data_IF_525530315496
#
_entry.id   IF_525530315496
#
_cell.length_a   1.000
_cell.length_b   1.000
_cell.length_c   1.000
_cell.angle_alpha   90.00
_cell.angle_beta   90.00
_cell.angle_gamma   90.00
#
_symmetry.space_group_name_H-M   'P 1'
#
loop_
_entity.id
_entity.type
_entity.pdbx_description
1 polymer ?
#
# COMPACT_ATOMS: atom_id res chain seq x y z
N UNK A 1 4.35 15.25 -7.23
CA UNK A 1 3.68 14.77 -6.26
C UNK A 1 3.73 15.54 -4.77
N UNK A 2 2.64 16.37 -4.37
CA UNK A 2 2.94 16.74 -2.72
C UNK A 2 1.67 15.78 -2.05
N UNK A 3 3.00 15.32 -1.34
CA UNK A 3 1.75 14.34 0.11
C UNK A 3 2.20 15.33 1.38
N UNK A 4 0.97 15.29 2.32
CA UNK A 4 1.20 15.74 3.64
C UNK A 4 0.76 14.70 4.57
N UNK A 5 1.12 13.16 4.57
CA UNK A 5 0.63 11.91 4.97
C UNK A 5 1.94 11.86 5.82
N UNK A 6 2.14 10.73 6.75
CA UNK A 6 2.98 10.29 7.99
C UNK A 6 3.56 9.07 7.39
N UNK A 7 3.86 9.03 5.69
CA UNK A 7 5.17 8.53 5.15
C UNK A 7 5.87 9.40 4.68
N UNK A 8 6.97 8.37 4.04
CA UNK A 8 7.89 9.35 3.21
C UNK A 8 7.47 9.72 1.60
N UNK A 9 7.38 10.69 0.93
CA UNK A 9 7.21 10.67 -0.04
C UNK A 9 8.14 11.17 -1.55
N UNK A 10 8.74 11.08 -1.63
CA UNK A 10 9.89 10.92 -2.97
C UNK A 10 9.27 10.96 -4.19
N UNK A 11 9.09 12.15 -5.32
CA UNK A 11 8.01 12.15 -6.84
C UNK A 11 7.32 10.98 -6.83
N UNK A 12 6.99 9.77 -7.35
CA UNK A 12 6.30 8.86 -7.14
C UNK A 12 6.24 7.09 -6.36
N UNK A 13 7.61 8.02 -5.30
CA UNK A 13 7.75 6.41 -4.50
C UNK A 13 7.01 6.90 -3.27
N UNK A 14 6.34 6.08 -2.27
CA UNK A 14 6.03 6.01 -1.27
C UNK A 14 6.47 5.33 0.01
N UNK A 15 7.34 6.17 0.97
CA UNK A 15 7.55 4.65 2.14
C UNK A 15 7.19 4.87 3.18
N UNK A 16 6.23 3.52 3.49
CA UNK A 16 5.12 3.81 4.81
C UNK A 16 5.65 2.27 6.06
N UNK A 17 7.25 2.44 5.94
CA UNK A 17 7.83 1.35 6.48
C UNK A 17 7.93 1.70 8.10
N UNK A 18 7.84 0.50 8.93
CA UNK A 18 7.65 0.45 10.40
C UNK A 18 6.55 1.44 10.92
N UNK A 19 5.47 1.72 10.41
CA UNK A 19 4.71 2.50 10.89
C UNK A 19 3.69 1.62 11.39
N UNK A 20 3.71 0.75 11.89
CA UNK A 20 2.60 -0.84 12.73
C UNK A 20 1.19 -0.55 12.15
N UNK A 21 0.64 0.05 10.70
CA UNK A 21 -0.14 -0.20 10.08
C UNK A 21 -0.65 -1.47 9.90
N UNK A 22 -2.01 -1.33 10.31
CA UNK A 22 -3.03 -2.43 10.09
C UNK A 22 -4.05 -2.38 8.72
N UNK A 23 -4.03 -0.77 8.09
CA UNK A 23 -4.74 -1.25 6.90
C UNK A 23 -3.79 0.28 6.13
N UNK A 24 -4.46 0.03 5.00
CA UNK A 24 -3.63 1.46 3.93
C UNK A 24 -4.10 2.70 4.50
N UNK A 25 -3.23 3.43 4.31
CA UNK A 25 -3.63 5.09 5.06
C UNK A 25 -4.57 5.05 4.45
N UNK A 26 -5.81 6.10 4.74
CA UNK A 26 -6.38 6.85 4.19
C UNK A 26 -6.38 8.34 3.39
N UNK A 27 -4.67 8.88 3.38
CA UNK A 27 -4.47 9.93 2.93
C UNK A 27 -3.42 9.78 1.89
N UNK A 28 -3.60 8.35 1.28
CA UNK A 28 -2.68 8.18 0.09
C UNK A 28 -3.09 8.87 -1.31
N UNK A 29 -2.19 9.34 -1.87
CA UNK A 29 -2.49 10.41 -2.79
C UNK A 29 -3.29 9.45 -4.26
N UNK A 30 -4.24 9.86 -4.93
CA UNK A 30 -5.00 9.01 -5.52
C UNK A 30 -4.17 9.40 -7.38
N UNK A 31 -3.12 9.05 -7.55
CA UNK A 31 -2.07 9.45 -8.47
C UNK A 31 -1.30 8.03 -8.91
N UNK A 32 -0.83 7.78 -9.74
CA UNK A 32 0.01 7.04 -10.23
C UNK A 32 1.30 6.84 -9.32
N UNK A 33 1.42 5.93 -8.56
CA UNK A 33 2.88 5.41 -7.79
C UNK A 33 3.42 4.15 -8.23
N UNK A 34 4.49 4.71 -8.53
CA UNK A 34 5.67 3.71 -9.40
C UNK A 34 6.04 2.68 -8.07
N UNK A 35 6.43 2.88 -6.42
CA UNK A 35 6.73 2.09 -5.69
C UNK A 35 5.70 2.74 -4.69
N UNK A 36 5.30 1.79 -3.61
CA UNK A 36 4.58 1.96 -2.37
C UNK A 36 4.70 0.77 -1.25
N UNK A 37 5.79 1.11 -0.57
CA UNK A 37 6.09 0.02 0.46
C UNK A 37 5.48 0.10 2.04
N UNK A 38 5.32 -0.87 2.20
CA UNK A 38 4.41 -1.07 3.17
C UNK A 38 5.31 -2.12 4.67
N UNK A 39 6.71 -2.31 4.03
CA UNK A 39 7.63 -3.00 4.43
C UNK A 39 7.84 -2.93 6.05
N UNK A 40 7.37 -4.59 7.00
CA UNK A 40 7.61 -4.23 8.82
C UNK A 40 6.15 -3.63 9.10
N UNK A 41 5.26 -3.32 8.28
CA UNK A 41 3.96 -2.94 9.32
C UNK A 41 3.41 -4.57 9.56
N UNK A 42 1.88 -4.51 10.11
CA UNK A 42 1.34 -5.87 10.69
C UNK A 42 0.03 -5.60 10.59
N UNK A 43 -0.54 -6.15 8.39
CA UNK A 43 -1.65 -6.08 8.21
C UNK A 43 -2.51 -7.39 8.72
N UNK A 44 -1.43 -8.88 8.64
CA UNK A 44 -2.35 -9.57 9.61
C UNK A 44 -3.49 -10.03 8.16
N UNK A 45 -4.75 -9.44 7.99
CA UNK A 45 -5.50 -10.56 6.86
C UNK A 45 -5.47 -9.31 6.15
N UNK A 46 -4.92 -9.45 4.36
CA UNK A 46 -5.23 -8.92 3.33
C UNK A 46 -6.58 -9.33 3.05
N UNK A 47 -7.24 -8.40 2.55
CA UNK A 47 -8.65 -8.30 1.61
C UNK A 47 -8.62 -6.34 1.14
N UNK A 48 -9.78 -6.58 0.62
CA UNK A 48 -10.37 -5.27 -0.28
C UNK A 48 -10.69 -4.05 0.96
N UNK A 49 -11.02 -4.59 2.02
CA UNK A 49 -11.23 -3.61 2.98
C UNK A 49 -9.93 -3.08 3.68
N UNK A 50 -9.07 -3.65 3.78
CA UNK A 50 -7.36 -3.72 4.32
C UNK A 50 -6.60 -3.09 3.20
N UNK A 51 -6.90 -2.55 1.94
CA UNK A 51 -6.08 -1.90 0.93
C UNK A 51 -7.16 -0.99 0.29
N UNK A 52 -8.35 -0.73 0.84
CA UNK A 52 -9.75 -0.44 0.27
C UNK A 52 -8.98 1.54 -0.43
N UNK A 53 -7.95 2.04 0.29
CA UNK A 53 -7.48 3.35 -0.08
C UNK A 53 -6.14 3.37 -0.70
N UNK A 54 -6.11 2.39 -1.17
CA UNK A 54 -4.18 2.01 -2.51
C UNK A 54 -5.00 3.15 -3.61
N UNK A 55 -4.42 3.58 -4.20
CA UNK A 55 -4.32 4.04 -5.66
C UNK A 55 -4.50 3.22 -6.22
N UNK A 56 -5.27 3.31 -7.78
CA UNK A 56 -5.43 2.41 -8.38
C UNK A 56 -4.55 1.92 -9.49
N UNK A 57 -3.50 3.10 -9.46
CA UNK A 57 -2.28 2.68 -10.48
C UNK A 57 -1.37 3.13 -9.46
N UNK A 58 -0.85 1.43 -9.30
CA UNK A 58 0.34 1.19 -8.17
C UNK A 58 1.40 0.10 -8.93
N UNK A 59 2.20 0.58 -9.38
CA UNK A 59 3.09 -0.07 -10.56
C UNK A 59 3.70 -1.61 -9.54
N UNK A 60 4.00 -0.81 -7.99
CA UNK A 60 4.93 -1.30 -7.18
C UNK A 60 4.37 -2.04 -5.79
N UNK A 61 3.85 -2.51 -5.02
CA UNK A 61 3.15 -2.63 -3.77
C UNK A 61 4.58 -3.78 -2.74
N UNK A 62 5.28 -3.22 -2.46
CA UNK A 62 6.44 -3.93 -1.09
C UNK A 62 5.24 -4.54 0.24
N UNK A 63 5.19 -5.47 0.79
CA UNK A 63 4.04 -5.71 1.80
C UNK A 63 5.78 -7.35 2.76
N UNK A 64 6.96 -6.52 2.29
CA UNK A 64 7.83 -7.77 3.37
C UNK A 64 7.60 -7.54 4.91
N UNK A 65 7.73 -8.81 5.38
CA UNK A 65 7.82 -8.60 6.76
C UNK A 65 7.08 -8.32 7.29
N UNK A 66 5.57 -7.83 6.74
CA UNK A 66 4.22 -6.84 7.34
C UNK A 66 3.44 -7.67 7.95
N UNK A 67 3.41 -9.25 8.33
CA UNK A 67 2.63 -10.17 9.09
C UNK A 67 1.44 -10.45 8.79
N UNK A 68 1.71 -10.74 7.16
CA UNK A 68 0.39 -11.26 6.17
C UNK A 68 0.09 -12.55 6.83
N UNK A 69 -1.33 -12.99 7.38
CA UNK A 69 -1.61 -14.10 7.77
C UNK A 69 -2.28 -14.93 6.88
N UNK A 70 -3.16 -14.13 6.23
CA UNK A 70 -4.04 -14.25 5.21
C UNK A 70 -4.12 -13.56 3.91
N UNK A 71 -3.99 -14.27 2.46
CA UNK A 71 -4.77 -13.50 1.47
C UNK A 71 -6.03 -13.61 1.13
N UNK A 72 -6.57 -12.64 1.11
CA UNK A 72 -8.48 -13.04 0.33
C UNK A 72 -8.32 -12.90 -0.72
N UNK A 73 -9.27 -14.01 -1.21
CA UNK A 73 -9.78 -13.75 -2.89
C UNK A 73 -9.93 -12.26 -3.16
N UNK A 74 -9.71 -11.72 -4.66
CA UNK A 74 -9.97 -10.24 -5.13
C UNK A 74 -9.36 -9.45 -4.65
N UNK A 75 -8.24 -9.51 -3.52
CA UNK A 75 -7.80 -8.93 -2.75
C UNK A 75 -6.61 -7.44 -3.58
N UNK A 76 -6.41 -7.76 -4.38
CA UNK A 76 -5.31 -6.84 -5.18
C UNK A 76 -6.17 -6.62 -6.77
N UNK A 77 -7.73 -6.87 -6.97
CA UNK A 77 -8.81 -6.99 -8.05
C UNK A 77 -8.71 -5.45 -8.67
N UNK A 78 -8.70 -4.27 -7.64
CA UNK A 78 -8.45 -3.07 -8.21
C UNK A 78 -7.19 -2.08 -8.76
N UNK A 79 -6.34 -3.07 -8.34
CA UNK A 79 -4.65 -2.44 -9.01
C UNK A 79 -4.47 -2.75 -10.08
N UNK A 80 -5.20 -1.67 -11.14
CA UNK A 80 -4.78 -2.02 -12.57
C UNK A 80 -3.97 -1.77 -12.94
N UNK A 81 -2.43 -1.08 -12.43
CA UNK A 81 -0.75 -1.31 -13.19
C UNK A 81 0.05 -2.37 -12.17
N UNK A 82 -0.54 -2.96 -11.13
CA UNK A 82 0.38 -3.77 -10.68
C UNK A 82 1.14 -4.85 -11.09
N UNK A 83 2.31 -4.89 -11.02
CA UNK A 83 3.53 -5.88 -12.08
C UNK A 83 3.70 -6.95 -11.10
N UNK A 84 4.22 -8.11 -11.19
CA UNK A 84 4.44 -9.41 -10.30
C UNK A 84 5.48 -9.23 -9.98
#
# INVERSE_FOLDING_TARGET
LHYNGSCICRSKVILCQHKNLKKAPEDLPRTEIDLLDFTGNSFGVLNETSLKTLPLEVNTLVLRQSAVTELQPKTFHKLETLQN
#
